data_IF_862478876378
#
_entry.id   IF_862478876378
#
_cell.length_a   1.000
_cell.length_b   1.000
_cell.length_c   1.000
_cell.angle_alpha   90.00
_cell.angle_beta   90.00
_cell.angle_gamma   90.00
#
_symmetry.space_group_name_H-M   'P 1'
#
loop_
_entity.id
_entity.type
_entity.pdbx_description
1 polymer ?
#
# COMPACT_ATOMS: atom_id res chain seq x y z
N UNK A 1 16.78 -15.51 13.68
CA UNK A 1 18.02 -15.92 12.75
C UNK A 1 17.99 -14.59 11.95
N UNK A 2 19.53 -14.87 11.51
CA UNK A 2 19.99 -13.47 11.02
C UNK A 2 20.55 -13.92 9.39
N UNK A 3 19.83 -13.08 8.33
CA UNK A 3 20.13 -13.20 7.11
C UNK A 3 20.90 -12.00 6.28
N UNK A 4 21.99 -12.17 5.11
CA UNK A 4 22.25 -11.40 4.72
C UNK A 4 21.55 -11.34 3.13
N UNK A 5 21.39 -9.99 3.43
CA UNK A 5 20.21 -9.96 2.00
C UNK A 5 20.79 -9.07 1.03
N UNK A 6 21.74 -8.23 1.47
CA UNK A 6 22.45 -7.37 0.96
C UNK A 6 22.88 -7.52 -0.88
N UNK A 7 23.06 -8.85 -1.37
CA UNK A 7 23.04 -9.32 -2.71
C UNK A 7 22.06 -9.80 -3.50
N UNK A 8 20.40 -9.66 -2.38
CA UNK A 8 19.15 -9.78 -3.09
C UNK A 8 18.47 -8.14 -3.18
N UNK A 9 19.01 -7.34 -2.98
CA UNK A 9 18.21 -5.77 -3.07
C UNK A 9 17.81 -5.75 -4.15
N UNK A 10 18.80 -5.82 -5.18
CA UNK A 10 18.13 -5.26 -6.41
C UNK A 10 17.22 -6.40 -7.23
N UNK A 11 17.46 -7.43 -6.86
CA UNK A 11 16.37 -9.00 -7.17
C UNK A 11 15.12 -9.16 -6.63
N UNK A 12 14.95 -8.07 -5.41
CA UNK A 12 13.51 -8.84 -4.58
C UNK A 12 12.48 -7.92 -5.20
N UNK A 13 11.51 -8.66 -5.65
CA UNK A 13 10.33 -8.49 -6.52
C UNK A 13 8.99 -7.06 -5.93
N UNK A 14 9.55 -6.81 -4.67
CA UNK A 14 8.74 -6.16 -3.99
C UNK A 14 10.00 -4.13 -3.99
N UNK A 15 10.82 -4.48 -4.35
CA UNK A 15 11.76 -3.11 -4.46
C UNK A 15 12.87 -3.38 -3.29
N UNK A 16 13.88 -2.59 -3.21
CA UNK A 16 14.88 -2.72 -2.02
C UNK A 16 14.53 -1.77 -1.21
N UNK A 17 13.71 -1.19 -1.50
CA UNK A 17 13.34 0.36 -0.12
C UNK A 17 12.39 -0.56 1.27
N UNK A 18 11.74 -1.77 0.51
CA UNK A 18 11.53 -2.31 1.71
C UNK A 18 12.35 -3.20 2.77
N UNK A 19 13.52 -3.65 2.11
CA UNK A 19 14.22 -3.91 2.70
C UNK A 19 15.09 -3.30 3.76
N UNK A 20 15.68 -2.01 2.90
CA UNK A 20 16.04 -1.11 3.58
C UNK A 20 15.50 -0.50 4.91
N UNK A 21 14.30 -0.11 4.78
CA UNK A 21 13.84 0.25 5.90
C UNK A 21 13.50 -1.70 7.00
N UNK A 22 13.66 -2.33 6.37
CA UNK A 22 13.71 -3.92 7.40
C UNK A 22 15.09 -4.17 7.96
N UNK A 23 16.06 -2.97 7.70
CA UNK A 23 17.48 -3.14 8.33
C UNK A 23 17.93 -3.27 9.34
N UNK A 24 18.71 -4.02 10.62
CA UNK A 24 19.06 -4.25 11.47
C UNK A 24 17.48 -4.53 12.88
N UNK A 25 16.74 -4.95 11.97
CA UNK A 25 15.86 -4.92 12.97
C UNK A 25 14.99 -6.36 12.67
N UNK A 26 14.00 -7.18 13.71
CA UNK A 26 13.32 -7.90 13.21
C UNK A 26 11.93 -7.66 12.13
N UNK A 27 12.54 -8.20 11.03
CA UNK A 27 11.39 -8.51 9.65
C UNK A 27 10.35 -9.50 9.66
N UNK A 28 10.15 -10.53 10.65
CA UNK A 28 9.08 -11.61 10.87
C UNK A 28 7.69 -10.54 10.32
N UNK A 29 7.09 -10.05 11.36
CA UNK A 29 5.85 -9.03 10.82
C UNK A 29 5.76 -8.92 9.39
N UNK A 30 7.10 -7.95 9.19
CA UNK A 30 7.10 -7.52 7.85
C UNK A 30 7.01 -8.40 6.59
N UNK A 31 7.54 -9.58 6.50
CA UNK A 31 7.73 -11.00 5.97
C UNK A 31 6.56 -11.53 5.76
N UNK A 32 6.10 -11.67 7.06
CA UNK A 32 4.88 -12.37 6.87
C UNK A 32 3.57 -11.41 6.66
N UNK A 33 3.25 -10.34 6.79
CA UNK A 33 2.20 -9.74 6.61
C UNK A 33 2.06 -9.06 5.03
N UNK A 34 3.27 -9.82 4.19
CA UNK A 34 3.22 -10.08 2.67
C UNK A 34 2.67 -10.81 1.95
N UNK A 35 2.83 -11.91 3.27
CA UNK A 35 2.32 -13.57 2.29
C UNK A 35 2.83 -13.77 1.25
N UNK A 36 4.47 -13.82 1.72
CA UNK A 36 5.59 -14.28 0.58
C UNK A 36 5.50 -16.19 0.50
N UNK A 37 5.40 -16.58 -0.81
CA UNK A 37 5.25 -18.17 -1.23
C UNK A 37 6.09 -18.50 -0.47
N UNK A 38 5.75 -20.31 -0.82
CA UNK A 38 6.72 -21.44 -0.50
C UNK A 38 7.93 -21.22 -1.00
N UNK A 39 7.90 -21.09 -2.16
CA UNK A 39 9.08 -20.85 -2.90
C UNK A 39 10.46 -19.89 -2.44
N UNK A 40 9.85 -18.42 -1.94
CA UNK A 40 10.38 -17.55 -1.40
C UNK A 40 11.35 -17.41 -0.20
N UNK A 41 10.14 -18.50 0.12
CA UNK A 41 10.83 -18.69 2.02
C UNK A 41 11.74 -19.65 1.89
N UNK A 42 11.63 -20.94 0.98
CA UNK A 42 12.84 -21.51 0.44
C UNK A 42 14.12 -21.10 0.27
N UNK A 43 14.29 -19.56 -0.93
CA UNK A 43 15.22 -18.76 -1.16
C UNK A 43 15.78 -18.15 0.01
N UNK A 44 15.52 -17.87 1.50
CA UNK A 44 15.91 -17.18 2.44
C UNK A 44 17.11 -18.06 2.64
N UNK A 45 16.80 -19.26 2.42
CA UNK A 45 18.06 -20.50 3.45
C UNK A 45 19.32 -19.81 2.25
N UNK A 46 19.00 -19.54 1.65
CA UNK A 46 20.68 -18.94 0.46
C UNK A 46 21.29 -17.91 1.16
N UNK A 47 20.45 -17.30 1.78
CA UNK A 47 20.70 -15.98 2.34
C UNK A 47 21.26 -15.93 4.33
N UNK A 48 21.07 -17.22 4.27
CA UNK A 48 21.13 -17.36 6.07
C UNK A 48 22.92 -17.39 6.41
N UNK A 49 22.63 -16.62 7.66
CA UNK A 49 24.13 -15.98 8.45
C UNK A 49 24.09 -16.85 9.46
N UNK A 50 23.18 -17.27 10.40
CA UNK A 50 23.15 -17.71 11.64
C UNK A 50 22.17 -17.55 12.86
N UNK A 51 22.05 -18.08 13.80
CA UNK A 51 20.86 -17.62 14.90
C UNK A 51 21.61 -16.21 15.74
N UNK A 52 20.20 -15.50 16.14
CA UNK A 52 20.26 -14.45 17.32
C UNK A 52 20.79 -14.92 18.52
N UNK A 53 21.46 -14.77 19.56
CA UNK A 53 21.12 -14.77 20.36
C UNK A 53 20.12 -13.54 21.30
N UNK A 54 19.02 -14.29 22.01
CA UNK A 54 17.94 -14.07 22.38
C UNK A 54 18.02 -13.62 23.27
N UNK A 55 19.08 -14.04 24.24
CA UNK A 55 19.74 -13.33 25.80
C UNK A 55 20.29 -11.89 25.56
N UNK A 56 20.43 -11.29 24.32
CA UNK A 56 21.13 -10.24 23.88
C UNK A 56 20.04 -9.36 23.26
N UNK A 57 18.64 -9.80 23.14
CA UNK A 57 17.75 -8.75 22.81
C UNK A 57 17.46 -7.81 23.96
N UNK A 58 16.73 -6.72 23.58
CA UNK A 58 16.22 -6.20 24.52
C UNK A 58 15.15 -6.62 24.77
N UNK A 59 13.92 -6.68 26.33
CA UNK A 59 12.96 -7.04 26.31
C UNK A 59 11.79 -6.06 25.32
N UNK A 60 10.78 -7.24 24.45
CA UNK A 60 9.96 -6.84 23.28
C UNK A 60 9.49 -5.59 23.81
N UNK A 61 10.12 -4.59 23.04
CA UNK A 61 9.49 -3.49 22.64
C UNK A 61 8.28 -3.48 21.70
N UNK A 62 6.89 -3.08 22.41
CA UNK A 62 5.59 -3.28 21.29
C UNK A 62 5.37 -2.11 20.33
N UNK A 63 6.37 -2.90 19.38
CA UNK A 63 6.17 -1.89 17.88
C UNK A 63 4.54 -1.73 17.26
N UNK A 64 4.43 -0.50 18.14
CA UNK A 64 3.23 0.36 17.43
C UNK A 64 3.64 -0.03 15.84
N UNK A 65 3.35 -0.48 14.41
CA UNK A 65 2.85 0.10 13.29
C UNK A 65 2.74 1.85 13.75
N UNK A 66 3.62 2.66 12.57
CA UNK A 66 2.82 3.62 12.11
C UNK A 66 1.59 3.87 11.70
N UNK A 67 0.91 4.30 12.36
CA UNK A 67 -0.49 4.37 12.12
C UNK A 67 -0.72 4.83 10.33
N UNK A 68 -0.95 4.00 9.70
CA UNK A 68 -1.26 3.94 8.40
C UNK A 68 -2.36 5.43 8.15
N UNK A 69 -1.32 6.95 7.89
CA UNK A 69 -2.07 7.91 7.86
C UNK A 69 -3.32 7.36 6.41
N UNK A 70 -4.09 6.98 6.94
CA UNK A 70 -5.23 7.22 6.00
C UNK A 70 -5.68 8.63 6.00
N UNK A 71 -5.59 9.42 4.72
CA UNK A 71 -5.50 10.63 4.29
C UNK A 71 -7.03 10.99 4.61
N UNK A 72 -6.80 12.05 5.37
CA UNK A 72 -8.45 12.26 5.52
C UNK A 72 -8.80 13.44 4.29
N UNK A 73 -9.60 12.43 3.45
CA UNK A 73 -10.19 13.20 2.38
C UNK A 73 -11.53 12.39 1.92
N UNK A 74 -12.18 12.32 2.40
CA UNK A 74 -13.58 11.71 2.79
C UNK A 74 -14.69 12.58 2.25
N UNK A 75 -14.48 14.02 2.32
CA UNK A 75 -15.20 15.21 1.87
C UNK A 75 -14.68 15.42 0.47
N UNK A 76 -13.61 15.60 -0.24
CA UNK A 76 -13.77 15.98 -1.50
C UNK A 76 -14.46 15.31 -2.20
N UNK A 77 -14.18 13.59 -2.28
CA UNK A 77 -14.47 12.76 -2.73
C UNK A 77 -15.85 12.56 -3.48
N UNK A 78 -17.07 12.68 -2.42
CA UNK A 78 -18.27 12.91 -2.20
C UNK A 78 -18.85 13.95 -3.04
N UNK A 79 -18.25 15.08 -2.64
CA UNK A 79 -18.53 16.26 -3.71
C UNK A 79 -18.18 16.20 -4.99
N UNK A 80 -16.68 15.86 -5.52
CA UNK A 80 -16.79 15.60 -7.00
C UNK A 80 -17.91 14.22 -7.89
N UNK A 81 -17.94 13.15 -6.79
CA UNK A 81 -19.58 12.38 -7.23
C UNK A 81 -20.28 12.96 -7.43
N UNK A 82 -21.02 13.97 -6.78
CA UNK A 82 -22.06 14.28 -6.65
C UNK A 82 -22.35 15.55 -8.28
N UNK A 83 -21.15 16.03 -8.73
CA UNK A 83 -20.63 17.38 -9.54
C UNK A 83 -20.91 16.20 -11.33
N UNK A 84 -19.99 15.69 -10.99
CA UNK A 84 -20.05 14.31 -12.15
C UNK A 84 -21.45 13.86 -12.68
N UNK A 85 -22.21 13.79 -11.48
CA UNK A 85 -23.86 13.20 -12.37
C UNK A 85 -24.79 14.32 -12.67
N UNK A 86 -24.75 15.13 -11.92
CA UNK A 86 -25.07 16.57 -12.07
C UNK A 86 -25.37 17.71 -13.16
N UNK A 87 -23.51 17.85 -13.63
CA UNK A 87 -23.45 18.61 -14.65
C UNK A 87 -24.44 17.68 -15.88
N UNK A 88 -24.12 16.54 -16.21
CA UNK A 88 -24.30 15.97 -17.75
C UNK A 88 -26.21 16.04 -17.25
N UNK A 89 -26.69 15.81 -16.12
CA UNK A 89 -28.22 16.33 -16.21
C UNK A 89 -28.45 17.23 -16.41
N UNK A 90 -28.01 18.19 -16.26
CA UNK A 90 -28.26 19.97 -16.61
C UNK A 90 -27.91 20.14 -17.87
N UNK A 91 -26.89 19.86 -18.48
CA UNK A 91 -26.79 19.76 -20.08
C UNK A 91 -28.09 19.18 -20.77
N UNK A 92 -28.07 17.98 -20.53
CA UNK A 92 -28.94 17.50 -20.99
C UNK A 92 -30.60 18.12 -20.88
N UNK A 93 -30.95 18.26 -19.82
CA UNK A 93 -32.31 19.32 -19.31
C UNK A 93 -32.40 20.32 -20.22
N UNK A 94 -30.92 21.41 -20.26
CA UNK A 94 -31.45 22.05 -21.18
C UNK A 94 -31.26 22.39 -22.53
N UNK A 95 -30.32 21.05 -22.76
CA UNK A 95 -31.14 20.95 -24.37
C UNK A 95 -31.95 20.60 -25.26
N UNK A 96 -33.01 19.73 -24.04
CA UNK A 96 -34.05 19.52 -24.04
C UNK A 96 -35.22 20.28 -24.14
N UNK A 97 -35.10 21.40 -23.11
CA UNK A 97 -35.70 22.64 -23.09
C UNK A 97 -35.38 23.56 -24.62
N UNK A 98 -34.37 23.62 -24.54
CA UNK A 98 -34.29 24.30 -25.88
C UNK A 98 -34.80 23.97 -26.91
N UNK A 99 -34.69 22.11 -27.00
CA UNK A 99 -35.09 21.75 -28.44
C UNK A 99 -36.65 21.66 -28.03
N UNK A 100 -37.18 21.58 -27.27
CA UNK A 100 -38.71 22.08 -26.76
C UNK A 100 -39.55 23.29 -27.31
N UNK A 101 -38.36 24.69 -27.06
CA UNK A 101 -38.89 25.37 -27.06
C UNK A 101 -38.79 26.13 -28.42
N UNK A 102 -37.44 25.34 -28.90
CA UNK A 102 -36.84 25.88 -30.33
C UNK A 102 -37.97 25.28 -31.58
N UNK A 103 -38.92 24.23 -31.21
CA UNK A 103 -39.40 23.52 -31.95
C UNK A 103 -41.53 23.92 -31.95
N UNK A 104 -41.47 25.39 -31.71
CA UNK A 104 -43.01 26.36 -31.27
C UNK A 104 -42.64 27.11 -32.28
N UNK A 105 -42.46 26.77 -33.77
CA UNK A 105 -42.87 28.06 -35.33
C UNK A 105 -43.35 26.58 -36.08
#
# INVERSE_FOLDING_TARGET
MVYDITPFLDDHPGGDEVLVTATAKDATDDFEDVGHSDSAREMMSKYFVGEVDSSTLPAKVQYKPPKATSAAGQGTGNLIKILQFVIPLLILGLAFALKQFGKKD
#
